data_IF_525648545812
#
_entry.id   IF_525648545812
#
_cell.length_a   1.000
_cell.length_b   1.000
_cell.length_c   1.000
_cell.angle_alpha   90.00
_cell.angle_beta   90.00
_cell.angle_gamma   90.00
#
_symmetry.space_group_name_H-M   'P 1'
#
loop_
_entity.id
_entity.type
_entity.pdbx_description
1 polymer ?
#
# COMPACT_ATOMS: atom_id res chain seq x y z
N UNK A 1 29.35 33.11 5.20
CA UNK A 1 29.52 31.28 6.09
C UNK A 1 27.73 31.26 5.46
N UNK A 2 27.73 30.25 4.25
CA UNK A 2 26.82 30.02 3.09
C UNK A 2 26.27 28.54 3.95
N UNK A 3 24.54 28.69 5.15
CA UNK A 3 24.26 27.37 5.33
C UNK A 3 23.07 26.95 4.29
N UNK A 4 23.99 25.81 3.80
CA UNK A 4 23.10 24.44 2.88
C UNK A 4 22.38 24.45 3.75
N UNK A 5 20.91 24.74 3.10
CA UNK A 5 19.23 23.82 3.73
C UNK A 5 19.57 22.49 2.94
N UNK A 6 19.56 21.20 3.77
CA UNK A 6 19.49 20.03 2.83
C UNK A 6 17.95 20.40 2.54
N UNK A 7 17.08 19.75 1.32
CA UNK A 7 16.09 19.92 0.75
C UNK A 7 15.47 18.38 2.04
N UNK A 8 14.23 18.90 2.16
CA UNK A 8 13.62 17.77 3.21
C UNK A 8 12.88 17.00 2.69
N UNK A 9 13.05 16.06 2.04
CA UNK A 9 12.51 15.15 0.87
C UNK A 9 10.93 14.45 1.81
N UNK A 10 9.95 15.08 2.18
CA UNK A 10 8.68 14.12 2.72
C UNK A 10 7.96 13.99 1.50
N UNK A 11 8.22 13.05 0.83
CA UNK A 11 6.84 12.78 -0.46
C UNK A 11 6.42 11.52 0.31
N UNK A 12 5.72 11.96 1.27
CA UNK A 12 4.13 10.66 1.72
C UNK A 12 2.98 11.10 1.31
N UNK A 13 3.07 11.58 -0.51
CA UNK A 13 1.96 11.94 -0.74
C UNK A 13 1.76 11.45 -2.16
N UNK A 14 2.60 10.11 -2.54
CA UNK A 14 2.50 9.52 -3.62
C UNK A 14 1.73 8.59 -4.20
N UNK A 15 0.26 7.88 -3.42
CA UNK A 15 -0.45 7.64 -4.22
C UNK A 15 -1.48 7.93 -3.85
N UNK A 16 -2.06 9.10 -4.36
CA UNK A 16 -3.39 10.16 -4.25
C UNK A 16 -4.43 8.94 -5.40
N UNK A 17 -3.83 8.44 -6.25
CA UNK A 17 -4.37 7.99 -7.15
C UNK A 17 -5.22 6.33 -6.78
N UNK A 18 -4.03 5.71 -5.94
CA UNK A 18 -4.69 4.55 -5.41
C UNK A 18 -5.75 4.65 -3.87
N UNK A 19 -5.52 5.86 -3.14
CA UNK A 19 -5.97 6.72 -2.15
C UNK A 19 -7.06 7.00 -2.90
N UNK A 20 -7.18 7.35 -3.68
CA UNK A 20 -8.88 7.58 -4.06
C UNK A 20 -9.77 6.92 -4.84
N UNK A 21 -9.15 5.79 -5.71
CA UNK A 21 -10.16 4.55 -5.94
C UNK A 21 -10.70 4.00 -4.81
N UNK A 22 -9.68 3.96 -3.47
CA UNK A 22 -10.33 3.11 -2.62
C UNK A 22 -11.14 4.16 -1.51
N UNK A 23 -11.10 5.25 -1.63
CA UNK A 23 -11.98 6.33 -0.91
C UNK A 23 -13.48 6.01 -1.83
N UNK A 24 -13.18 6.12 -3.08
CA UNK A 24 -14.45 6.37 -4.11
C UNK A 24 -15.30 4.92 -4.06
N UNK A 25 -14.78 3.76 -3.82
CA UNK A 25 -14.80 2.31 -4.18
C UNK A 25 -16.31 2.61 -2.67
N UNK A 26 -15.27 2.61 -0.99
CA UNK A 26 -15.77 2.88 0.09
C UNK A 26 -17.18 3.67 0.09
N UNK A 27 -16.96 5.12 -0.38
CA UNK A 27 -18.09 5.99 -0.61
C UNK A 27 -19.16 5.47 -1.84
N UNK A 28 -18.89 4.97 -2.61
CA UNK A 28 -20.10 4.10 -3.65
C UNK A 28 -20.98 2.98 -3.03
N UNK A 29 -19.77 2.04 -2.06
CA UNK A 29 -20.66 1.00 -1.13
C UNK A 29 -21.54 1.81 -0.21
N UNK A 30 -20.82 2.45 0.73
CA UNK A 30 -21.80 3.39 1.70
C UNK A 30 -22.79 3.93 1.50
N UNK A 31 -22.76 4.76 0.00
CA UNK A 31 -24.14 5.44 -0.60
C UNK A 31 -25.19 4.27 -1.00
N UNK A 32 -24.32 2.91 -1.69
CA UNK A 32 -25.11 1.87 -1.86
C UNK A 32 -26.26 1.61 -0.75
N UNK A 33 -25.20 1.05 0.32
CA UNK A 33 -25.94 0.99 1.63
C UNK A 33 -27.28 2.04 2.26
N UNK A 34 -26.66 3.39 2.49
CA UNK A 34 -28.33 4.29 2.46
C UNK A 34 -28.89 4.56 1.67
N UNK A 35 -28.92 4.26 0.16
CA UNK A 35 -30.16 4.09 -0.87
C UNK A 35 -30.79 2.88 -0.29
N UNK A 36 -30.44 1.67 -0.31
CA UNK A 36 -30.97 0.30 -0.12
C UNK A 36 -31.52 0.38 1.10
N UNK A 37 -31.10 1.03 1.79
CA UNK A 37 -32.11 1.19 3.81
C UNK A 37 -32.78 2.64 3.71
N UNK A 38 -32.73 3.58 2.58
CA UNK A 38 -33.74 4.41 2.65
C UNK A 38 -34.98 3.96 1.60
N UNK A 39 -34.67 3.26 0.65
CA UNK A 39 -35.73 2.71 -0.11
C UNK A 39 -36.54 1.30 0.95
N UNK A 40 -35.70 0.20 1.64
CA UNK A 40 -36.45 -0.64 2.85
C UNK A 40 -37.31 0.56 3.17
N UNK A 41 -36.79 1.54 3.97
CA UNK A 41 -37.73 1.91 5.22
C UNK A 41 -38.59 2.96 4.28
N UNK A 42 -38.56 3.66 2.94
CA UNK A 42 -39.65 4.34 2.07
C UNK A 42 -40.51 3.22 2.02
N UNK A 43 -40.82 1.49 1.69
CA UNK A 43 -41.15 1.22 1.54
C UNK A 43 -42.24 0.42 1.95
N UNK A 44 -41.53 0.56 3.81
CA UNK A 44 -41.96 -0.42 5.08
C UNK A 44 -43.35 0.84 5.45
N UNK A 45 -42.51 2.71 4.95
CA UNK A 45 -43.63 3.21 5.46
C UNK A 45 -45.23 3.70 4.27
N UNK A 46 -44.85 3.30 3.26
CA UNK A 46 -45.88 3.60 2.43
C UNK A 46 -46.84 3.06 2.18
N UNK A 47 -46.31 1.21 2.74
CA UNK A 47 -47.23 0.03 2.88
C UNK A 47 -48.02 0.32 4.12
N UNK A 48 -47.56 0.78 5.05
CA UNK A 48 -48.33 1.19 6.53
C UNK A 48 -48.74 1.90 6.78
N UNK A 49 -49.32 3.02 5.97
CA UNK A 49 -49.38 4.45 5.47
C UNK A 49 -50.21 4.63 4.25
N UNK A 50 -51.03 3.58 3.96
CA UNK A 50 -51.78 3.64 2.54
C UNK A 50 -52.87 4.39 2.16
N UNK A 51 -53.22 4.89 2.87
CA UNK A 51 -54.05 6.19 3.21
C UNK A 51 -53.73 7.82 3.28
N UNK A 52 -52.31 8.05 3.36
CA UNK A 52 -51.70 9.42 3.53
C UNK A 52 -51.48 10.27 2.33
N UNK A 53 -51.73 11.08 2.58
CA UNK A 53 -51.76 11.95 1.15
C UNK A 53 -49.62 11.81 1.24
N UNK A 54 -49.22 11.93 -0.33
CA UNK A 54 -47.98 11.73 -0.54
C UNK A 54 -46.80 12.71 -0.13
N UNK A 55 -47.02 14.13 0.32
CA UNK A 55 -46.78 15.19 1.40
C UNK A 55 -46.61 14.82 2.61
N UNK A 56 -47.59 14.33 3.24
CA UNK A 56 -48.03 14.13 5.12
C UNK A 56 -47.03 12.68 4.92
N UNK A 57 -46.73 11.86 4.31
CA UNK A 57 -46.16 10.80 3.60
C UNK A 57 -44.63 11.09 4.19
N UNK A 58 -44.19 11.76 3.27
CA UNK A 58 -42.97 12.64 3.35
C UNK A 58 -42.54 13.08 4.54
N UNK A 59 -43.17 13.78 5.25
CA UNK A 59 -42.93 15.10 6.21
C UNK A 59 -42.88 14.00 7.58
N UNK A 60 -43.96 13.18 8.11
CA UNK A 60 -44.21 12.34 8.77
C UNK A 60 -42.25 11.23 8.96
N UNK A 61 -41.92 10.77 7.30
CA UNK A 61 -41.29 9.95 6.82
C UNK A 61 -39.66 10.39 7.43
N UNK A 62 -39.71 11.74 7.22
CA UNK A 62 -38.51 12.62 7.80
C UNK A 62 -38.14 13.04 9.03
N UNK A 63 -39.21 12.89 9.66
CA UNK A 63 -39.06 13.80 10.91
C UNK A 63 -38.93 12.07 11.54
N UNK A 64 -39.53 10.58 11.58
CA UNK A 64 -38.88 9.34 11.98
C UNK A 64 -37.56 9.58 11.53
N UNK A 65 -37.26 9.21 10.60
CA UNK A 65 -36.06 8.82 10.32
C UNK A 65 -35.17 9.62 9.73
N UNK A 66 -35.34 10.90 10.31
CA UNK A 66 -34.06 12.08 9.91
C UNK A 66 -33.21 11.93 10.72
N UNK A 67 -33.18 11.18 12.20
CA UNK A 67 -32.09 11.54 12.57
C UNK A 67 -31.35 10.37 12.44
N UNK A 68 -31.69 9.25 11.83
CA UNK A 68 -30.85 8.20 11.42
C UNK A 68 -29.81 8.15 10.23
N UNK A 69 -30.96 8.89 8.93
CA UNK A 69 -29.62 9.76 8.07
C UNK A 69 -28.95 10.58 8.60
N UNK A 70 -29.36 11.83 9.07
CA UNK A 70 -28.17 12.35 9.94
C UNK A 70 -26.99 11.77 10.56
N UNK A 71 -26.79 10.88 11.47
CA UNK A 71 -25.96 9.96 12.27
C UNK A 71 -25.08 9.07 11.01
N UNK A 72 -26.22 8.84 9.71
CA UNK A 72 -25.11 8.18 8.65
C UNK A 72 -24.20 8.83 7.88
N UNK A 73 -24.70 10.61 7.96
CA UNK A 73 -24.12 11.64 7.63
C UNK A 73 -22.95 11.91 7.93
N UNK A 74 -22.94 11.98 9.13
CA UNK A 74 -22.27 12.19 10.31
C UNK A 74 -20.93 11.67 10.40
N UNK A 75 -21.25 10.19 10.47
CA UNK A 75 -20.24 9.02 10.43
C UNK A 75 -19.82 8.87 9.15
N UNK A 76 -20.08 9.13 8.14
CA UNK A 76 -19.76 9.26 6.96
C UNK A 76 -17.68 9.52 6.62
N UNK A 77 -18.01 10.79 7.19
CA UNK A 77 -16.00 11.26 7.20
C UNK A 77 -15.46 10.46 8.08
N UNK A 78 -15.65 10.47 9.54
CA UNK A 78 -15.41 9.43 10.51
C UNK A 78 -14.59 7.88 9.77
N UNK A 79 -15.74 7.43 9.06
CA UNK A 79 -15.17 5.97 7.99
C UNK A 79 -14.30 6.15 7.13
N UNK A 80 -14.71 7.08 6.00
CA UNK A 80 -13.62 7.29 5.25
C UNK A 80 -12.07 7.73 5.80
N UNK A 81 -12.36 8.31 6.97
CA UNK A 81 -10.87 8.97 7.39
C UNK A 81 -10.66 7.67 7.69
N UNK A 82 -10.63 7.22 8.93
CA UNK A 82 -10.57 5.69 9.39
C UNK A 82 -9.61 5.09 8.08
N UNK A 83 -10.46 4.33 7.47
CA UNK A 83 -10.32 3.37 6.61
C UNK A 83 -9.19 4.01 5.36
N UNK A 84 -9.15 5.12 4.82
CA UNK A 84 -7.94 6.00 4.27
C UNK A 84 -6.56 5.61 5.17
N UNK A 85 -6.59 5.83 7.37
CA UNK A 85 -5.62 5.78 8.05
C UNK A 85 -5.32 4.27 8.01
N UNK A 86 -5.93 3.42 7.90
CA UNK A 86 -5.80 2.06 8.26
C UNK A 86 -4.90 1.60 6.56
N UNK A 87 -5.56 1.86 5.35
CA UNK A 87 -4.75 1.79 4.11
C UNK A 87 -3.16 2.27 4.47
N UNK A 88 -2.99 3.35 4.89
CA UNK A 88 -1.61 4.06 4.58
C UNK A 88 -0.87 3.39 6.02
N UNK A 89 -1.39 2.76 6.95
CA UNK A 89 -0.65 1.84 7.52
C UNK A 89 -0.28 0.39 7.23
N UNK A 90 -0.64 0.28 6.02
CA UNK A 90 -0.51 -0.94 4.90
C UNK A 90 0.62 -0.44 3.82
N UNK A 91 -0.18 0.56 3.18
CA UNK A 91 0.95 0.82 1.96
C UNK A 91 2.36 1.26 1.83
N UNK A 92 2.53 1.74 3.28
CA UNK A 92 3.70 2.79 3.75
C UNK A 92 4.91 1.71 3.98
N UNK A 93 4.69 0.54 4.30
CA UNK A 93 5.93 -0.61 4.55
C UNK A 93 6.20 -1.38 3.31
N UNK A 94 4.80 -1.57 2.57
CA UNK A 94 5.01 -2.39 1.24
C UNK A 94 5.67 -1.26 0.65
N UNK A 95 5.52 0.21 -0.14
CA UNK A 95 6.52 0.68 -0.94
C UNK A 95 7.67 0.44 -0.65
N UNK A 96 7.67 0.73 1.03
CA UNK A 96 9.47 0.63 1.28
C UNK A 96 10.16 -0.87 0.98
N UNK A 97 8.99 -1.81 1.19
CA UNK A 97 9.50 -3.26 0.65
C UNK A 97 9.73 -3.50 -0.76
N UNK A 98 8.81 -2.73 -1.63
CA UNK A 98 9.21 -3.08 -3.28
C UNK A 98 10.48 -2.31 -3.92
N UNK A 99 11.02 -0.99 -2.96
CA UNK A 99 12.13 -0.17 -3.06
C UNK A 99 13.32 -1.28 -3.03
N UNK A 100 13.20 -1.61 -2.04
CA UNK A 100 14.73 -2.20 -1.67
C UNK A 100 14.66 -4.13 -1.81
N UNK A 101 13.51 -4.42 -2.80
CA UNK A 101 13.52 -5.40 -3.13
C UNK A 101 14.31 -5.15 -5.23
N UNK A 102 13.81 -3.86 -5.55
CA UNK A 102 13.97 -3.53 -6.42
C UNK A 102 15.62 -3.20 -6.30
N UNK A 103 16.19 -2.60 -5.56
CA UNK A 103 17.89 -2.59 -5.24
C UNK A 103 18.47 -3.53 -5.69
N UNK A 104 17.73 -5.04 -4.45
CA UNK A 104 18.44 -5.98 -4.60
C UNK A 104 18.29 -6.91 -6.39
N UNK A 105 17.47 -6.57 -6.33
CA UNK A 105 17.16 -7.44 -7.88
C UNK A 105 18.40 -6.71 -8.86
N UNK A 106 18.46 -5.34 -9.08
CA UNK A 106 19.49 -4.65 -9.50
C UNK A 106 21.31 -4.59 -9.55
N UNK A 107 20.99 -5.49 -8.47
CA UNK A 107 22.69 -5.52 -7.42
C UNK A 107 23.08 -4.40 -6.97
N UNK A 108 22.30 -3.33 -6.53
CA UNK A 108 22.58 -2.31 -5.62
C UNK A 108 22.73 -2.38 -4.33
N UNK A 109 23.17 -1.57 -3.51
CA UNK A 109 22.93 -1.48 -2.29
C UNK A 109 21.43 -1.87 -1.19
N UNK A 110 20.98 -2.67 -1.47
CA UNK A 110 20.30 -3.01 -1.07
C UNK A 110 19.72 -2.99 0.76
N UNK A 111 19.24 -2.36 1.62
CA UNK A 111 19.23 -2.22 3.29
C UNK A 111 18.35 -3.21 3.75
N UNK A 112 18.93 -4.01 4.99
CA UNK A 112 17.93 -4.61 6.09
C UNK A 112 16.76 -3.72 6.47
N UNK A 113 15.27 -4.65 6.46
CA UNK A 113 13.94 -4.03 6.58
C UNK A 113 13.44 -4.58 8.10
N UNK A 114 13.67 -3.46 8.88
CA UNK A 114 12.57 -3.72 10.08
C UNK A 114 11.50 -3.24 9.98
N UNK A 115 10.00 -3.77 10.17
CA UNK A 115 9.25 -2.53 10.75
C UNK A 115 8.79 -2.73 12.27
N UNK A 116 7.57 -1.74 12.53
CA UNK A 116 7.39 -1.81 13.68
C UNK A 116 6.67 -2.49 14.75
N UNK A 117 7.37 -3.56 15.83
CA UNK A 117 6.30 -4.67 16.42
C UNK A 117 5.12 -4.32 16.66
N UNK A 118 4.48 -5.92 15.96
CA UNK A 118 2.69 -5.70 16.05
C UNK A 118 2.66 -4.74 14.58
N UNK A 119 3.28 -4.75 13.52
CA UNK A 119 2.95 -4.22 12.46
C UNK A 119 2.38 -6.00 11.31
N UNK A 120 1.46 -5.34 10.25
CA UNK A 120 0.74 -6.67 9.47
C UNK A 120 2.44 -7.18 8.79
N UNK A 121 3.34 -6.16 8.38
CA UNK A 121 4.17 -6.97 7.47
C UNK A 121 5.57 -7.34 8.08
N UNK A 122 5.91 -7.23 9.66
CA UNK A 122 6.82 -7.83 10.79
C UNK A 122 7.30 -9.14 10.25
N UNK A 123 6.84 -9.74 9.91
CA UNK A 123 7.54 -11.24 9.17
C UNK A 123 7.93 -11.32 8.09
N UNK A 124 7.60 -10.39 7.27
CA UNK A 124 8.03 -10.20 6.01
C UNK A 124 8.75 -9.11 5.96
N UNK A 125 8.96 -8.64 6.51
CA UNK A 125 10.51 -7.35 6.84
C UNK A 125 11.82 -8.90 6.84
N UNK A 126 11.08 -9.14 8.35
CA UNK A 126 11.94 -10.42 8.27
C UNK A 126 12.76 -11.32 7.38
N UNK A 127 11.44 -12.01 6.63
CA UNK A 127 11.95 -12.88 5.84
C UNK A 127 12.73 -12.29 4.14
N UNK A 128 12.64 -11.30 4.01
CA UNK A 128 13.06 -10.12 3.14
C UNK A 128 14.58 -9.87 3.81
N UNK A 129 14.71 -9.86 4.72
CA UNK A 129 16.37 -9.50 5.62
C UNK A 129 17.44 -10.86 5.15
N UNK A 130 16.15 -11.52 5.95
CA UNK A 130 16.92 -13.52 5.56
C UNK A 130 17.29 -13.62 4.10
N UNK A 131 16.55 -13.13 3.33
CA UNK A 131 16.60 -13.82 1.57
C UNK A 131 17.57 -12.69 1.22
N UNK A 132 17.45 -11.40 1.27
CA UNK A 132 18.62 -10.18 0.97
C UNK A 132 20.02 -10.85 1.55
N UNK A 133 20.03 -11.27 3.14
CA UNK A 133 21.34 -12.01 3.31
C UNK A 133 21.73 -13.18 2.88
N UNK A 134 21.57 -13.98 2.28
CA UNK A 134 21.38 -15.07 1.40
C UNK A 134 21.67 -14.54 -0.01
N UNK A 135 21.12 -13.59 -0.58
CA UNK A 135 21.88 -13.45 -1.83
C UNK A 135 23.08 -13.22 -2.08
N UNK A 136 23.38 -12.17 -1.26
CA UNK A 136 25.01 -11.11 -0.70
C UNK A 136 25.89 -12.10 -0.78
N UNK A 137 25.59 -12.90 0.38
CA UNK A 137 26.49 -13.85 0.06
C UNK A 137 26.64 -14.78 -0.81
N UNK A 138 25.86 -15.06 -1.67
CA UNK A 138 26.34 -15.99 -2.68
C UNK A 138 26.67 -15.06 -3.69
N UNK A 139 26.50 -14.39 -4.04
CA UNK A 139 27.34 -12.92 -4.76
C UNK A 139 29.07 -12.49 -4.54
N UNK A 140 29.42 -13.07 -3.16
CA UNK A 140 30.11 -12.81 -3.04
C UNK A 140 30.95 -13.76 -3.24
N UNK A 141 30.37 -15.44 -2.70
CA UNK A 141 31.46 -16.27 -3.01
C UNK A 141 31.56 -16.49 -4.49
N UNK A 142 30.49 -16.12 -5.20
CA UNK A 142 30.47 -16.32 -6.94
C UNK A 142 31.79 -15.24 -6.99
N UNK A 143 32.07 -14.06 -7.12
CA UNK A 143 32.95 -13.13 -6.93
C UNK A 143 34.20 -13.96 -6.81
N UNK A 144 34.57 -13.89 -5.30
CA UNK A 144 35.65 -14.92 -4.71
C UNK A 144 36.01 -16.18 -5.76
N UNK A 145 35.31 -16.83 -6.13
CA UNK A 145 35.22 -17.82 -6.79
C UNK A 145 36.05 -17.67 -8.54
N UNK A 146 35.22 -16.66 -9.14
CA UNK A 146 35.76 -15.96 -10.36
C UNK A 146 37.65 -15.38 -9.80
N UNK A 147 37.35 -14.89 -8.98
CA UNK A 147 39.05 -14.10 -8.98
C UNK A 147 39.59 -15.23 -8.93
N UNK A 148 39.53 -16.36 -8.11
CA UNK A 148 40.63 -17.50 -7.91
C UNK A 148 40.73 -18.60 -9.39
N UNK A 149 39.62 -18.46 -10.31
CA UNK A 149 39.78 -18.75 -11.51
C UNK A 149 40.30 -17.96 -12.87
N UNK A 150 40.14 -16.85 -12.67
CA UNK A 150 40.97 -16.06 -13.34
C UNK A 150 42.89 -15.53 -13.47
N UNK A 151 42.95 -16.25 -11.85
CA UNK A 151 44.37 -16.24 -11.52
C UNK A 151 44.98 -17.51 -12.21
N UNK A 152 44.01 -18.33 -12.32
CA UNK A 152 44.12 -19.75 -13.09
C UNK A 152 44.67 -20.05 -14.39
N UNK A 153 44.18 -18.92 -15.23
CA UNK A 153 44.26 -19.51 -16.43
C UNK A 153 46.38 -18.78 -17.08
N UNK A 154 46.63 -19.99 -17.32
CA UNK A 154 47.63 -19.72 -17.89
C UNK A 154 47.96 -18.93 -19.28
N UNK A 155 49.11 -17.81 -18.94
CA UNK A 155 49.16 -16.97 -20.23
C UNK A 155 49.57 -17.94 -20.93
N UNK A 156 48.93 -18.06 -22.39
CA UNK A 156 49.34 -19.22 -23.38
C UNK A 156 50.78 -19.20 -23.56
N UNK A 157 51.37 -19.78 -23.43
CA UNK A 157 53.05 -19.75 -23.38
C UNK A 157 53.22 -20.15 -25.09
N UNK A 158 53.47 -18.67 -26.05
CA UNK A 158 53.73 -18.67 -26.69
C UNK A 158 54.67 -19.26 -27.60
N UNK A 159 54.38 -20.66 -27.75
CA UNK A 159 54.93 -21.42 -28.13
C UNK A 159 55.91 -21.08 -29.42
N UNK A 160 57.33 -20.75 -29.09
CA UNK A 160 58.07 -20.12 -30.28
C UNK A 160 58.34 -20.98 -31.20
N UNK A 161 57.32 -20.63 -32.17
CA UNK A 161 57.51 -21.26 -33.50
C UNK A 161 58.96 -20.69 -34.13
N UNK A 162 60.31 -21.31 -33.80
CA UNK A 162 61.56 -20.74 -33.76
C UNK A 162 61.86 -22.78 -34.01
N UNK A 163 61.39 -22.76 -35.93
CA UNK A 163 62.12 -23.62 -36.23
C UNK A 163 62.57 -23.41 -38.22
N UNK A 164 63.51 -22.98 -38.06
CA UNK A 164 64.48 -23.01 -39.34
C UNK A 164 64.65 -23.91 -40.16
#
# INVERSE_FOLDING_TARGET
MSSNKAPKRSRLFVDRAVQGKLAKRFLFHWCSLAFCMFIMTAMIHVISSPFESPHKQMETYLQQNGKIFFILIVLTPAFIWDSIKFSHRFAGPMVRLRRELKLLADGEAAHPLAFRPGDFWEDLATSYTEVRERVLIAEQQLAEARALLGQQTPEPELVGEDRS
#
